data_IF_383589227529
#
_entry.id   IF_383589227529
#
_cell.length_a   1.000
_cell.length_b   1.000
_cell.length_c   1.000
_cell.angle_alpha   90.00
_cell.angle_beta   90.00
_cell.angle_gamma   90.00
#
_symmetry.space_group_name_H-M   'P 1'
#
loop_
_entity.id
_entity.type
_entity.pdbx_description
1 polymer ?
#
# COMPACT_ATOMS: atom_id res chain seq x y z
N UNK A 1 10.17 4.38 11.88
CA UNK A 1 9.28 3.90 10.66
C UNK A 1 9.47 2.95 10.26
N UNK A 2 9.13 1.67 11.04
CA UNK A 2 8.91 0.09 10.35
C UNK A 2 8.64 -0.28 9.27
N UNK A 3 8.99 -0.92 7.94
CA UNK A 3 8.31 -1.55 7.16
C UNK A 3 7.74 -3.05 8.05
N UNK A 4 6.40 -3.28 7.63
CA UNK A 4 5.57 -4.12 7.89
C UNK A 4 5.42 -5.15 6.80
N UNK A 5 5.26 -6.34 6.66
CA UNK A 5 5.34 -7.51 6.45
C UNK A 5 3.60 -7.72 5.92
N UNK A 6 3.13 -7.73 4.51
CA UNK A 6 1.50 -7.96 4.41
C UNK A 6 1.46 -8.04 2.99
N UNK A 7 -0.01 -7.90 2.60
CA UNK A 7 -0.74 -7.94 1.37
C UNK A 7 -1.00 -6.96 0.57
N UNK A 8 -1.69 -6.77 -0.46
CA UNK A 8 -2.23 -6.00 -0.89
C UNK A 8 -3.25 -6.94 -1.76
N UNK A 9 -4.74 -6.60 -1.56
CA UNK A 9 -6.06 -7.16 -2.32
C UNK A 9 -6.41 -6.27 -2.91
N UNK A 10 -6.41 -6.32 -4.45
CA UNK A 10 -7.03 -5.47 -5.42
C UNK A 10 -8.68 -5.80 -5.65
N UNK A 11 -9.18 -4.76 -6.12
CA UNK A 11 -10.86 -4.91 -6.36
C UNK A 11 -11.16 -5.98 -7.62
N UNK A 12 -9.97 -6.34 -8.45
CA UNK A 12 -10.20 -7.52 -9.30
C UNK A 12 -10.22 -8.93 -8.40
N UNK A 13 -9.86 -9.03 -7.18
CA UNK A 13 -9.49 -9.64 -6.09
C UNK A 13 -8.00 -10.71 -6.28
N UNK A 14 -7.47 -10.13 -7.21
CA UNK A 14 -5.40 -10.14 -7.04
C UNK A 14 -5.16 -9.61 -5.58
N UNK A 15 -4.32 -10.58 -5.73
CA UNK A 15 -3.32 -10.38 -4.16
C UNK A 15 -2.10 -10.55 -4.44
N UNK A 16 -1.27 -9.76 -3.76
CA UNK A 16 0.31 -9.33 -4.05
C UNK A 16 0.76 -9.12 -2.63
N UNK A 17 1.99 -10.05 -2.57
CA UNK A 17 2.57 -9.57 -1.18
C UNK A 17 3.37 -8.34 -1.40
N UNK A 18 3.26 -7.68 0.28
CA UNK A 18 3.76 -5.71 -0.06
C UNK A 18 4.46 -5.75 1.03
N UNK A 19 5.35 -4.64 1.45
CA UNK A 19 5.58 -4.43 2.44
C UNK A 19 5.17 -3.11 2.44
N UNK A 20 4.49 -2.62 3.97
CA UNK A 20 4.17 -1.27 4.41
C UNK A 20 4.94 -0.08 5.37
N UNK A 21 5.26 0.60 4.88
CA UNK A 21 5.81 1.78 5.65
C UNK A 21 5.02 2.38 6.41
N UNK A 22 4.84 2.13 7.43
CA UNK A 22 3.71 2.65 8.92
C UNK A 22 4.28 4.19 9.42
N UNK A 23 3.49 5.40 9.34
CA UNK A 23 4.06 6.22 10.19
C UNK A 23 3.55 6.07 12.15
N UNK A 24 3.47 6.44 13.29
CA UNK A 24 3.78 6.77 14.31
C UNK A 24 2.11 6.49 14.64
N UNK A 25 1.44 7.69 13.67
CA UNK A 25 -0.15 7.53 14.12
C UNK A 25 -0.96 6.24 12.97
N UNK A 26 0.10 5.57 12.73
CA UNK A 26 -0.90 4.04 12.10
C UNK A 26 -1.20 4.07 10.81
N UNK A 27 -0.43 5.73 10.07
CA UNK A 27 -0.90 5.61 8.67
C UNK A 27 -0.13 5.10 7.91
N UNK A 28 -0.71 4.48 6.48
CA UNK A 28 0.54 4.12 5.66
C UNK A 28 1.43 5.61 4.73
N UNK A 29 2.69 5.85 5.08
CA UNK A 29 3.53 6.30 4.30
C UNK A 29 3.76 6.04 3.23
N UNK A 30 3.87 4.44 2.63
CA UNK A 30 4.64 4.25 1.44
C UNK A 30 4.28 2.34 1.65
N UNK A 31 4.34 2.17 0.23
CA UNK A 31 3.99 1.00 -0.04
C UNK A 31 4.78 0.26 -1.34
N UNK A 32 5.17 -0.74 -0.80
CA UNK A 32 6.18 -1.77 -1.97
C UNK A 32 5.39 -2.86 -2.45
N UNK A 33 4.62 -3.02 -3.77
CA UNK A 33 4.60 -4.40 -3.78
C UNK A 33 5.09 -5.42 -4.71
N UNK A 34 5.48 -6.61 -5.17
CA UNK A 34 5.93 -7.54 -4.77
C UNK A 34 5.48 -8.72 -6.04
N UNK A 35 6.26 -8.90 -7.01
CA UNK A 35 5.60 -9.94 -8.09
C UNK A 35 6.83 -10.72 -8.27
N UNK A 36 6.64 -12.17 -8.18
CA UNK A 36 8.04 -12.91 -8.61
C UNK A 36 9.22 -12.75 -7.56
N UNK A 37 9.04 -12.04 -6.55
CA UNK A 37 10.16 -11.87 -5.29
C UNK A 37 10.49 -10.49 -5.87
N UNK A 38 10.31 -9.89 -6.86
CA UNK A 38 11.15 -8.12 -7.16
C UNK A 38 9.84 -7.32 -6.90
N UNK A 39 10.28 -6.31 -6.70
CA UNK A 39 9.24 -4.83 -6.64
C UNK A 39 9.03 -4.20 -8.15
N UNK A 40 7.90 -4.37 -8.34
CA UNK A 40 6.66 -4.23 -9.43
C UNK A 40 6.35 -3.04 -9.29
N UNK A 41 6.30 -1.94 -8.16
CA UNK A 41 5.70 -0.39 -7.75
C UNK A 41 5.88 -0.67 -6.50
N UNK A 42 6.44 0.87 -6.49
CA UNK A 42 6.80 1.64 -4.89
C UNK A 42 6.12 2.76 -5.24
N UNK A 43 4.92 2.98 -4.14
CA UNK A 43 4.26 4.44 -4.55
C UNK A 43 4.01 4.67 -2.96
N UNK A 44 3.88 5.88 -3.05
CA UNK A 44 3.00 7.00 -1.50
C UNK A 44 1.56 7.01 -1.84
N UNK A 45 0.75 6.29 -0.98
CA UNK A 45 -0.74 6.60 -0.84
C UNK A 45 -0.47 8.12 -1.20
N UNK A 46 -0.60 9.11 -0.63
CA UNK A 46 -0.64 10.17 -0.74
C UNK A 46 -0.62 11.18 -1.97
N UNK A 47 0.70 10.63 -2.44
CA UNK A 47 1.06 11.45 -4.14
C UNK A 47 -0.05 10.82 -4.90
N UNK A 48 -0.67 9.67 -4.50
CA UNK A 48 -1.23 8.86 -5.66
C UNK A 48 -2.99 9.36 -5.55
N UNK A 49 -3.22 9.71 -3.97
CA UNK A 49 -4.71 10.46 -4.16
C UNK A 49 -5.27 11.58 -4.62
N UNK A 50 -3.37 12.59 -4.12
CA UNK A 50 -3.78 13.50 -5.10
C UNK A 50 -3.89 13.66 -6.56
N UNK A 51 -3.44 12.74 -7.25
CA UNK A 51 -3.69 12.47 -8.69
C UNK A 51 -4.75 12.08 -8.79
N UNK A 52 -5.66 11.58 -8.13
CA UNK A 52 -6.94 11.06 -8.26
C UNK A 52 -8.20 12.44 -7.84
N UNK A 53 -7.43 13.73 -7.43
CA UNK A 53 -8.28 14.50 -6.54
C UNK A 53 -9.81 13.70 -5.30
N UNK A 54 -8.46 12.60 -4.65
CA UNK A 54 -9.54 12.45 -3.80
C UNK A 54 -8.67 12.33 -2.38
N UNK A 55 -9.23 11.56 -1.08
CA UNK A 55 -8.37 11.59 0.38
C UNK A 55 -7.63 10.28 0.08
N UNK A 56 -6.51 10.28 0.81
CA UNK A 56 -6.14 9.40 1.19
C UNK A 56 -6.79 7.82 1.49
N UNK A 57 -7.72 8.31 2.40
CA UNK A 57 -9.04 6.93 3.27
C UNK A 57 -9.87 6.69 2.05
N UNK A 58 -10.20 7.55 1.29
CA UNK A 58 -10.89 7.18 -0.14
C UNK A 58 -10.35 6.63 -0.95
N UNK A 59 -8.81 6.38 -1.18
CA UNK A 59 -8.30 5.56 -2.11
C UNK A 59 -7.53 4.89 -1.64
N UNK A 60 -7.37 4.79 -0.39
CA UNK A 60 -7.01 3.54 0.87
C UNK A 60 -7.49 2.30 -0.21
N UNK A 61 -6.49 1.52 -1.49
CA UNK A 61 -6.70 1.11 -2.25
C UNK A 61 -7.28 -0.52 -2.41
N UNK A 62 -7.01 -1.30 -1.08
CA UNK A 62 -7.11 -2.43 -0.65
C UNK A 62 -6.88 -2.75 0.49
N UNK A 63 -7.31 -3.92 0.80
CA UNK A 63 -7.60 -4.24 2.04
C UNK A 63 -5.97 -4.67 2.27
N UNK A 64 -5.41 -4.49 3.63
CA UNK A 64 -3.84 -4.77 3.29
C UNK A 64 -4.23 -5.68 5.04
N UNK A 65 -3.86 -6.64 5.15
CA UNK A 65 -3.44 -7.17 6.33
C UNK A 65 -1.74 -7.28 6.14
N UNK A 66 -1.93 -7.06 8.05
CA UNK A 66 -0.37 -7.21 8.56
C UNK A 66 -0.12 -8.57 8.86
N UNK A 67 0.80 -9.14 8.68
CA UNK A 67 1.01 -10.58 9.54
C UNK A 67 1.77 -10.41 11.13
#
# INVERSE_FOLDING_TARGET
>A
MPWKKGRIEFDDGSVYPAEILLREDGKVWNTKIYKDGKIINEFNPYDFANKLGKKVEDIYPYKYHID
#
